data_IF_898859570523
#
_entry.id   IF_898859570523
#
_cell.length_a   1.000
_cell.length_b   1.000
_cell.length_c   1.000
_cell.angle_alpha   90.00
_cell.angle_beta   90.00
_cell.angle_gamma   90.00
#
_symmetry.space_group_name_H-M   'P 1'
#
loop_
_entity.id
_entity.type
_entity.pdbx_description
1 polymer ?
#
# COMPACT_ATOMS: atom_id res chain seq x y z
N UNK A 1 -23.45 3.40 22.56
CA UNK A 1 -22.83 3.94 21.81
C UNK A 1 -22.56 3.90 21.35
N UNK A 2 -22.12 3.51 21.09
CA UNK A 2 -22.07 3.88 20.29
C UNK A 2 -21.69 4.28 19.64
N UNK A 3 -21.85 3.97 19.56
CA UNK A 3 -21.87 4.81 18.27
C UNK A 3 -20.85 4.91 17.74
N UNK A 4 -19.94 4.79 18.32
CA UNK A 4 -18.50 5.02 18.06
C UNK A 4 -18.31 4.12 16.29
N UNK A 5 -18.99 3.38 16.28
CA UNK A 5 -19.25 2.80 15.38
C UNK A 5 -18.97 3.28 14.13
N UNK A 6 -19.99 4.42 13.83
CA UNK A 6 -20.11 5.40 12.87
C UNK A 6 -19.09 5.82 12.11
N UNK A 7 -18.07 5.90 13.43
CA UNK A 7 -17.30 7.13 13.02
C UNK A 7 -16.61 6.18 11.93
N UNK A 8 -15.93 5.43 11.93
CA UNK A 8 -15.11 4.37 11.42
C UNK A 8 -15.96 4.21 9.66
N UNK A 9 -17.00 3.81 9.61
CA UNK A 9 -17.34 3.46 8.54
C UNK A 9 -16.99 4.79 7.37
N UNK A 10 -17.05 5.93 7.95
CA UNK A 10 -17.06 7.06 6.86
C UNK A 10 -15.69 6.71 6.46
N UNK A 11 -14.90 7.32 6.92
CA UNK A 11 -13.70 7.40 6.28
C UNK A 11 -12.48 6.83 6.20
N UNK A 12 -11.15 6.23 6.94
CA UNK A 12 -10.68 5.85 6.61
C UNK A 12 -10.23 4.70 7.85
N UNK A 13 -10.85 3.95 7.31
CA UNK A 13 -11.38 3.04 8.90
C UNK A 13 -9.77 2.37 9.21
N UNK A 14 -10.23 1.36 10.47
CA UNK A 14 -9.35 0.87 11.11
C UNK A 14 -8.26 -0.25 10.13
N UNK A 15 -9.03 -0.93 9.33
CA UNK A 15 -8.70 -2.11 8.50
C UNK A 15 -7.92 -1.42 7.46
N UNK A 16 -8.19 0.03 6.73
CA UNK A 16 -7.61 0.39 5.92
C UNK A 16 -6.00 0.84 6.10
N UNK A 17 -5.97 0.97 7.75
CA UNK A 17 -4.79 1.44 8.51
C UNK A 17 -4.01 0.35 8.56
N UNK A 18 -4.37 -0.65 8.62
CA UNK A 18 -3.64 -2.09 8.86
C UNK A 18 -3.43 -2.23 7.45
N UNK A 19 -3.72 -2.25 6.46
CA UNK A 19 -3.91 -2.90 5.23
C UNK A 19 -2.74 -1.95 4.81
N UNK A 20 -2.66 -0.51 5.07
CA UNK A 20 -1.32 0.22 4.60
C UNK A 20 0.03 0.05 5.46
N UNK A 21 -0.09 -0.47 6.64
CA UNK A 21 0.87 -0.42 7.65
C UNK A 21 1.58 -2.00 6.97
N UNK A 22 0.64 -2.63 6.92
CA UNK A 22 1.42 -3.98 5.87
C UNK A 22 2.09 -3.59 4.72
N UNK A 23 1.68 -3.09 3.94
CA UNK A 23 2.31 -2.34 2.62
C UNK A 23 3.06 -1.48 2.94
N UNK A 24 3.24 -0.84 4.14
CA UNK A 24 4.59 -0.11 4.06
C UNK A 24 5.73 -1.39 4.83
N UNK A 25 5.28 -1.98 5.51
CA UNK A 25 6.06 -2.97 5.68
C UNK A 25 6.52 -4.09 4.75
N UNK A 26 5.95 -4.03 4.04
CA UNK A 26 6.39 -5.30 3.19
C UNK A 26 7.11 -4.32 1.88
N UNK A 27 6.96 -3.29 1.87
CA UNK A 27 8.01 -2.34 0.78
C UNK A 27 8.93 -1.89 1.35
N UNK A 28 9.26 -1.73 2.29
CA UNK A 28 10.55 -1.40 3.25
C UNK A 28 11.73 -2.82 3.66
N UNK A 29 10.92 -3.80 3.87
CA UNK A 29 11.44 -5.21 4.36
C UNK A 29 11.73 -5.96 3.30
N UNK A 30 10.48 -6.51 2.03
CA UNK A 30 10.96 -7.21 1.23
C UNK A 30 10.93 -6.60 -0.33
N UNK A 31 10.52 -5.21 -0.28
CA UNK A 31 10.72 -4.19 -1.33
C UNK A 31 10.31 -4.93 -3.07
N UNK A 32 8.99 -5.54 -2.47
CA UNK A 32 8.50 -6.26 -3.74
C UNK A 32 8.69 -5.39 -5.40
N UNK A 33 8.54 -4.28 -5.22
CA UNK A 33 8.55 -3.56 -6.22
C UNK A 33 9.83 -3.63 -7.14
N UNK A 34 10.59 -4.58 -6.67
CA UNK A 34 11.79 -4.81 -7.60
C UNK A 34 11.85 -5.53 -8.66
N UNK A 35 10.64 -7.05 -8.24
CA UNK A 35 10.18 -7.72 -9.04
C UNK A 35 9.67 -7.18 -10.13
N UNK A 36 9.96 -7.78 -11.25
CA UNK A 36 9.41 -7.14 -12.66
C UNK A 36 7.93 -7.65 -13.00
N UNK A 37 7.27 -6.94 -13.19
CA UNK A 37 5.84 -7.70 -13.39
C UNK A 37 5.29 -7.89 -12.31
N UNK A 38 5.38 -7.05 -10.91
CA UNK A 38 4.66 -7.04 -9.47
C UNK A 38 3.79 -6.71 -9.83
N UNK A 39 2.42 -7.11 -9.74
CA UNK A 39 0.93 -6.11 -9.55
C UNK A 39 0.72 -6.26 -8.38
N UNK A 40 -0.56 -5.52 -8.48
CA UNK A 40 -1.22 -5.52 -7.10
C UNK A 40 -2.14 -6.43 -6.68
N UNK A 41 -2.27 -7.50 -7.97
CA UNK A 41 -3.18 -8.41 -7.19
C UNK A 41 -1.69 -9.29 -6.44
N UNK A 42 -0.48 -9.26 -6.85
CA UNK A 42 0.28 -9.87 -5.74
C UNK A 42 0.58 -9.38 -4.08
N UNK A 43 0.47 -8.08 -4.35
CA UNK A 43 0.42 -7.43 -3.08
C UNK A 43 -0.49 -7.62 -1.88
N UNK A 44 -1.56 -7.53 -2.92
CA UNK A 44 -2.88 -8.13 -1.98
C UNK A 44 -2.86 -9.33 -1.52
N UNK A 45 -2.53 -10.60 -1.84
CA UNK A 45 -2.55 -11.68 -2.15
C UNK A 45 -1.52 -11.72 -0.71
N UNK A 46 0.05 -10.63 -0.63
CA UNK A 46 0.66 -11.07 0.43
C UNK A 46 0.22 -10.20 1.65
N UNK A 47 -0.61 -9.33 1.87
CA UNK A 47 -1.18 -8.30 2.87
C UNK A 47 -2.34 -8.98 3.21
N UNK A 48 -3.09 -10.34 2.41
CA UNK A 48 -4.19 -10.99 2.83
C UNK A 48 -5.33 -10.27 2.91
N UNK A 49 -5.54 -9.27 1.47
CA UNK A 49 -6.92 -8.98 1.07
C UNK A 49 -7.04 -8.73 -0.46
N UNK A 50 -8.49 -8.18 -0.35
CA UNK A 50 -8.76 -7.89 -1.88
C UNK A 50 -7.86 -6.90 -2.99
N UNK A 51 -8.04 -7.21 -3.91
CA UNK A 51 -7.25 -5.81 -4.63
C UNK A 51 -8.25 -4.62 -4.39
N UNK A 52 -9.04 -5.19 -4.69
CA UNK A 52 -10.07 -3.32 -4.49
C UNK A 52 -10.08 -2.88 -3.07
N UNK A 53 -9.60 -3.61 -2.04
CA UNK A 53 -9.25 -3.53 -0.40
C UNK A 53 -8.08 -2.55 -0.34
N UNK A 54 -7.41 -3.22 -1.13
CA UNK A 54 -5.79 -2.88 -1.25
C UNK A 54 -5.27 -1.24 -1.86
N UNK A 55 -6.84 -0.62 -3.40
CA UNK A 55 -6.02 -0.12 -3.68
C UNK A 55 -7.15 1.17 -3.73
N UNK A 56 -8.15 0.57 -2.48
CA UNK A 56 -8.81 1.58 -2.07
C UNK A 56 -7.64 2.48 -1.04
N UNK A 57 -7.01 1.56 0.23
CA UNK A 57 -6.35 2.16 1.37
C UNK A 57 -4.93 2.94 0.50
N UNK A 58 -4.54 2.68 -0.64
CA UNK A 58 -3.57 3.18 -0.99
C UNK A 58 -4.07 4.43 -1.52
N UNK A 59 -5.05 4.43 -1.91
CA UNK A 59 -5.25 5.65 -2.68
C UNK A 59 -6.08 6.82 -1.53
N UNK A 60 -6.40 6.36 -0.69
CA UNK A 60 -6.34 7.42 0.26
C UNK A 60 -5.77 7.58 1.41
N UNK A 61 -4.79 6.66 1.55
CA UNK A 61 -3.29 7.44 2.21
C UNK A 61 -2.28 7.78 1.48
N UNK A 62 -1.73 7.20 0.19
CA UNK A 62 -1.05 8.24 -0.60
C UNK A 62 -1.66 9.16 -1.89
N UNK A 63 -2.77 9.34 -1.68
CA UNK A 63 -3.85 9.53 -3.02
C UNK A 63 -2.94 9.14 -4.52
N UNK A 64 -2.73 7.98 -4.78
CA UNK A 64 -1.68 7.42 -6.15
C UNK A 64 -2.68 5.98 -6.42
N UNK A 65 -2.45 5.98 -7.32
CA UNK A 65 -2.62 4.79 -7.30
C UNK A 65 -1.73 3.43 -7.19
N UNK A 66 -1.45 1.98 -6.99
CA UNK A 66 -0.91 1.46 -6.69
C UNK A 66 0.57 1.63 -7.38
N UNK A 67 -0.08 1.50 -8.70
CA UNK A 67 0.82 1.30 -10.06
C UNK A 67 2.13 3.14 -9.58
N UNK A 68 1.39 3.55 -9.42
CA UNK A 68 2.15 5.03 -9.21
C UNK A 68 2.91 5.00 -8.13
N UNK A 69 2.53 4.28 -6.88
CA UNK A 69 3.25 3.89 -5.68
C UNK A 69 4.47 3.35 -5.55
N UNK A 70 4.25 1.72 -6.48
CA UNK A 70 5.39 1.38 -7.09
C UNK A 70 6.29 2.05 -7.54
N UNK A 71 5.82 2.82 -8.72
CA UNK A 71 6.84 3.61 -9.38
C UNK A 71 7.90 4.69 -8.59
N UNK A 72 6.95 5.21 -7.68
CA UNK A 72 8.17 6.32 -6.77
C UNK A 72 8.97 5.00 -6.19
N UNK A 73 8.61 3.98 -5.46
CA UNK A 73 9.36 3.22 -5.27
C UNK A 73 10.82 3.16 -5.51
N UNK A 74 10.71 2.45 -6.56
CA UNK A 74 11.54 2.57 -7.93
C UNK A 74 12.47 3.02 -8.27
N UNK A 75 11.32 4.45 -8.46
CA UNK A 75 12.75 5.87 -8.66
C UNK A 75 13.63 5.91 -7.83
N UNK A 76 12.82 5.74 -5.97
CA UNK A 76 13.88 6.79 -5.02
C UNK A 76 14.75 5.89 -4.81
N UNK A 77 14.57 3.95 -4.93
CA UNK A 77 15.73 3.32 -5.23
C UNK A 77 16.78 3.22 -6.07
N UNK A 78 16.41 3.52 -7.51
CA UNK A 78 17.63 4.03 -8.57
C UNK A 78 18.44 5.30 -8.13
N UNK A 79 17.59 6.19 -7.46
CA UNK A 79 18.16 7.50 -6.77
C UNK A 79 19.32 6.76 -6.15
N UNK A 80 19.17 6.15 -5.01
CA UNK A 80 19.96 5.92 -3.96
C UNK A 80 20.99 5.15 -4.92
N UNK A 81 21.02 4.24 -5.24
CA UNK A 81 22.01 3.61 -6.12
C UNK A 81 22.91 4.75 -6.88
N UNK A 82 22.54 5.12 -7.59
CA UNK A 82 23.31 6.23 -8.21
C UNK A 82 24.02 7.10 -7.90
N UNK A 83 23.91 6.90 -6.40
CA UNK A 83 24.07 8.21 -5.11
C UNK A 83 25.61 7.74 -5.08
N UNK A 84 25.53 6.17 -4.96
CA UNK A 84 26.66 5.39 -4.54
C UNK A 84 27.80 5.19 -5.76
#
# INVERSE_FOLDING_TARGET
GLKPIQISARLFTLKDQDIVDKVERLLRDVKPYRKIGFKRRSMAEMVGVKEHQLSKAINQKYKKSFSELMNDFRIEEAKLRLRD
#
